data_IF_745737517724
#
_entry.id   IF_745737517724
#
_cell.length_a   1.000
_cell.length_b   1.000
_cell.length_c   1.000
_cell.angle_alpha   90.00
_cell.angle_beta   90.00
_cell.angle_gamma   90.00
#
_symmetry.space_group_name_H-M   'P 1'
#
loop_
_entity.id
_entity.type
_entity.pdbx_description
1 polymer ?
#
# COMPACT_ATOMS: atom_id res chain seq x y z
N UNK A 1 -3.61 36.49 16.75
CA UNK A 1 -3.15 35.33 16.88
C UNK A 1 -2.86 34.46 15.28
N UNK A 2 -1.96 34.60 15.22
CA UNK A 2 -1.36 34.11 13.65
C UNK A 2 -1.52 32.99 13.72
N UNK A 3 -2.36 32.38 12.61
CA UNK A 3 -2.38 31.11 12.04
C UNK A 3 -1.45 30.98 11.38
N UNK A 4 -0.37 30.26 11.44
CA UNK A 4 0.69 29.52 10.68
C UNK A 4 0.34 28.01 10.01
N UNK A 5 -0.25 28.92 8.87
CA UNK A 5 -0.40 28.24 7.41
C UNK A 5 1.46 27.66 7.74
N UNK A 6 1.44 26.00 7.67
CA UNK A 6 2.50 25.34 7.95
C UNK A 6 2.95 25.02 5.93
N UNK A 7 4.07 25.94 5.89
CA UNK A 7 4.26 25.98 4.63
C UNK A 7 5.55 25.01 4.36
N UNK A 8 5.29 24.18 3.63
CA UNK A 8 5.92 23.30 2.98
C UNK A 8 7.56 23.40 3.21
N UNK A 9 8.49 23.31 3.99
CA UNK A 9 9.77 23.72 3.72
C UNK A 9 10.78 22.32 2.84
N UNK A 10 10.82 22.29 1.81
CA UNK A 10 11.05 21.36 0.80
C UNK A 10 12.69 20.82 1.35
N UNK A 11 13.35 21.91 2.35
CA UNK A 11 14.71 21.17 3.01
C UNK A 11 14.77 20.14 3.46
N UNK A 12 13.51 19.52 4.21
CA UNK A 12 13.61 18.73 4.93
C UNK A 12 12.82 17.28 4.66
N UNK A 13 12.78 17.26 3.11
CA UNK A 13 12.40 16.34 2.28
C UNK A 13 13.70 15.33 1.57
N UNK A 14 13.79 14.00 2.11
CA UNK A 14 14.73 13.44 1.21
C UNK A 14 14.27 12.26 0.58
N UNK A 15 14.79 11.56 -0.51
CA UNK A 15 14.00 10.79 -1.52
C UNK A 15 14.46 9.39 -0.85
N UNK A 16 13.51 8.72 -1.13
CA UNK A 16 13.92 6.85 -1.45
C UNK A 16 13.84 6.66 -2.12
N UNK A 17 14.42 5.83 -3.44
CA UNK A 17 14.38 4.73 -4.63
C UNK A 17 13.63 3.80 -4.47
N UNK A 18 12.87 3.13 -5.34
CA UNK A 18 12.43 2.04 -5.13
C UNK A 18 12.55 1.22 -6.52
N UNK A 19 13.13 0.19 -7.00
CA UNK A 19 13.10 -0.03 -8.32
C UNK A 19 12.10 -1.09 -8.62
N UNK A 20 11.58 -1.22 -9.58
CA UNK A 20 10.80 -1.87 -10.17
C UNK A 20 11.30 -2.57 -11.49
N UNK A 21 12.03 -3.57 -11.61
CA UNK A 21 13.05 -4.24 -12.13
C UNK A 21 11.95 -4.92 -13.35
N UNK A 22 10.71 -4.91 -13.30
CA UNK A 22 9.91 -5.88 -14.43
C UNK A 22 9.32 -5.06 -15.74
N UNK A 23 9.63 -3.90 -15.09
CA UNK A 23 9.40 -2.69 -16.05
C UNK A 23 10.11 -1.76 -16.01
N UNK A 24 11.14 -1.82 -16.03
CA UNK A 24 12.96 -0.87 -15.60
C UNK A 24 12.30 0.58 -15.22
N UNK A 25 11.84 0.84 -14.27
CA UNK A 25 10.95 2.10 -13.81
C UNK A 25 11.85 2.04 -12.03
N UNK A 26 11.73 3.46 -11.53
CA UNK A 26 12.43 3.53 -10.60
C UNK A 26 11.25 4.45 -10.07
N UNK A 27 10.58 4.33 -8.78
CA UNK A 27 9.84 5.36 -7.87
C UNK A 27 10.69 6.34 -6.85
N UNK A 28 10.54 7.32 -6.80
CA UNK A 28 11.32 7.98 -6.38
C UNK A 28 10.20 8.44 -5.52
N UNK A 29 10.43 8.08 -4.04
CA UNK A 29 9.62 8.39 -2.84
C UNK A 29 10.00 9.86 -2.01
N UNK A 30 9.46 11.04 -2.01
CA UNK A 30 9.63 11.32 -0.76
C UNK A 30 9.48 11.73 0.74
N UNK A 31 10.15 11.42 1.68
CA UNK A 31 10.24 11.26 2.80
C UNK A 31 10.45 12.32 3.64
N UNK A 32 10.23 12.34 5.17
CA UNK A 32 10.80 14.17 6.02
C UNK A 32 11.19 13.13 6.75
N UNK A 33 12.28 14.23 7.34
CA UNK A 33 13.36 13.63 8.64
C UNK A 33 12.85 13.90 9.58
N UNK A 34 11.78 15.32 10.07
CA UNK A 34 10.76 15.38 11.47
C UNK A 34 9.39 15.11 10.74
N UNK A 35 8.81 14.15 11.71
CA UNK A 35 7.14 13.89 11.62
C UNK A 35 6.67 12.82 11.49
N UNK A 36 5.48 12.50 11.87
CA UNK A 36 4.80 11.33 12.19
C UNK A 36 4.81 10.29 11.52
N UNK A 37 4.13 8.81 11.91
CA UNK A 37 4.30 8.01 11.43
C UNK A 37 4.21 7.47 9.59
N UNK A 38 3.16 9.34 9.38
CA UNK A 38 2.86 8.70 7.63
C UNK A 38 3.83 9.76 6.49
N UNK A 39 5.33 9.64 7.53
CA UNK A 39 6.34 10.39 6.97
C UNK A 39 7.11 9.65 6.37
N UNK A 40 7.43 8.46 6.69
CA UNK A 40 8.82 7.54 6.45
C UNK A 40 7.77 5.88 5.80
N UNK A 41 8.68 5.50 4.62
CA UNK A 41 8.72 4.40 4.07
C UNK A 41 9.25 3.25 4.88
N UNK A 42 7.52 2.61 5.25
CA UNK A 42 7.40 1.28 5.91
C UNK A 42 8.39 0.04 5.12
N UNK A 43 8.52 -0.52 5.82
CA UNK A 43 9.34 -2.46 5.50
C UNK A 43 8.07 -3.12 5.24
N UNK A 44 7.14 -2.81 5.84
CA UNK A 44 6.03 -3.75 5.21
C UNK A 44 5.50 -3.48 4.21
N UNK A 45 5.02 -1.80 3.68
CA UNK A 45 4.89 -1.36 2.38
C UNK A 45 6.13 -1.99 1.17
N UNK A 46 7.31 -1.96 1.50
CA UNK A 46 8.39 -2.65 0.29
C UNK A 46 8.00 -4.04 0.09
N UNK A 47 7.47 -5.04 1.19
CA UNK A 47 6.87 -6.30 1.16
C UNK A 47 6.04 -6.27 0.14
N UNK A 48 5.52 -5.69 0.43
CA UNK A 48 3.62 -5.41 -0.62
C UNK A 48 4.34 -5.57 -2.27
N UNK A 49 4.65 -4.07 -2.04
CA UNK A 49 5.12 -3.40 -3.44
C UNK A 49 6.10 -5.12 -3.83
N UNK A 50 7.35 -4.94 -3.22
CA UNK A 50 7.93 -6.34 -4.09
C UNK A 50 7.11 -7.97 -4.38
N UNK A 51 6.34 -7.96 -3.49
CA UNK A 51 5.47 -8.76 -3.86
C UNK A 51 4.63 -9.11 -5.28
N UNK A 52 3.84 -7.79 -4.97
CA UNK A 52 3.04 -7.33 -6.33
C UNK A 52 3.96 -7.70 -7.97
N UNK A 53 5.17 -6.80 -7.55
CA UNK A 53 6.03 -7.27 -8.73
C UNK A 53 6.85 -8.57 -8.42
N UNK A 54 6.82 -8.98 -7.68
CA UNK A 54 7.14 -10.92 -8.17
C UNK A 54 5.51 -11.64 -8.89
N UNK A 55 4.74 -11.16 -8.45
CA UNK A 55 3.63 -11.79 -8.84
C UNK A 55 3.23 -11.41 -10.46
N UNK A 56 4.09 -10.03 -10.51
CA UNK A 56 3.92 -9.33 -12.37
C UNK A 56 4.79 -10.21 -13.07
N UNK A 57 6.00 -10.72 -12.28
CA UNK A 57 7.17 -11.52 -13.07
C UNK A 57 6.56 -13.04 -13.56
N UNK A 58 5.93 -13.35 -12.41
CA UNK A 58 5.18 -14.52 -12.73
C UNK A 58 4.15 -14.67 -13.59
N UNK A 59 3.11 -13.44 -13.73
CA UNK A 59 1.89 -13.32 -14.48
C UNK A 59 2.03 -11.89 -15.53
N UNK A 60 1.84 -11.35 -16.09
CA UNK A 60 2.51 -10.03 -16.66
C UNK A 60 1.19 -9.34 -16.70
N UNK A 61 0.07 -9.69 -16.77
CA UNK A 61 -1.26 -9.42 -17.03
C UNK A 61 -1.84 -9.60 -15.09
N UNK A 62 -1.27 -10.06 -14.26
CA UNK A 62 -1.78 -9.38 -12.88
C UNK A 62 -2.30 -8.30 -12.63
N UNK A 63 -1.67 -7.13 -12.67
CA UNK A 63 -2.33 -5.63 -12.52
C UNK A 63 -2.73 -5.66 -13.80
N UNK A 64 -2.71 -5.64 -15.02
CA UNK A 64 -2.70 -5.04 -15.87
C UNK A 64 -4.45 -4.63 -15.95
N UNK A 65 -5.18 -2.73 -16.43
CA UNK A 65 -6.26 -2.71 -16.00
C UNK A 65 -7.04 -3.06 -14.84
N UNK A 66 -6.72 -3.68 -14.22
CA UNK A 66 -7.13 -3.83 -12.63
C UNK A 66 -7.83 -2.73 -11.43
N UNK A 67 -8.53 -2.51 -11.06
CA UNK A 67 -9.20 -1.60 -10.45
C UNK A 67 -8.25 -1.82 -8.85
N UNK A 68 -7.94 -0.75 -8.08
CA UNK A 68 -6.95 -1.55 -6.80
C UNK A 68 -7.17 0.07 -6.01
N UNK A 69 -7.76 -0.35 -4.77
CA UNK A 69 -7.64 0.75 -3.99
C UNK A 69 -7.01 0.20 -2.47
N UNK A 70 -6.33 1.47 -2.55
CA UNK A 70 -4.89 1.23 -0.88
C UNK A 70 -5.43 2.29 -0.08
N UNK A 71 -5.66 1.50 1.04
CA UNK A 71 -6.60 2.01 2.26
C UNK A 71 -4.87 2.36 3.41
N UNK A 72 -4.73 3.76 3.73
CA UNK A 72 -4.14 3.73 4.24
C UNK A 72 -2.38 3.75 3.66
N UNK A 73 -2.52 4.57 2.88
CA UNK A 73 -1.41 4.85 1.27
C UNK A 73 -0.16 5.37 2.17
N UNK A 74 -0.02 6.19 3.14
CA UNK A 74 0.78 7.33 3.74
C UNK A 74 1.72 7.72 2.57
N UNK A 75 3.24 7.44 2.35
CA UNK A 75 3.40 7.77 1.35
C UNK A 75 3.21 7.44 -0.41
N UNK A 76 2.82 6.37 -0.37
CA UNK A 76 2.53 6.28 -1.77
C UNK A 76 3.06 5.04 -2.08
N UNK A 77 3.71 3.90 -1.93
CA UNK A 77 4.40 3.16 -2.31
C UNK A 77 3.73 1.94 -2.90
N UNK A 78 3.10 1.41 -2.36
CA UNK A 78 2.27 0.01 -2.69
C UNK A 78 1.21 0.35 -4.01
N UNK A 79 0.42 1.54 -3.97
CA UNK A 79 -0.11 2.14 -5.08
C UNK A 79 0.67 2.53 -6.18
N UNK A 80 1.52 3.49 -5.82
CA UNK A 80 2.24 3.77 -6.93
C UNK A 80 3.02 2.81 -7.63
N UNK A 81 3.89 1.78 -6.77
CA UNK A 81 4.15 0.54 -7.40
C UNK A 81 2.77 -0.10 -8.52
N UNK A 82 1.92 -0.62 -7.58
CA UNK A 82 0.74 -1.23 -8.77
C UNK A 82 -0.04 -0.10 -9.78
N UNK A 83 -0.12 0.79 -9.76
CA UNK A 83 -0.09 1.82 -10.94
C UNK A 83 0.56 1.87 -12.35
N UNK A 84 2.34 1.50 -11.37
CA UNK A 84 3.49 1.09 -12.39
C UNK A 84 3.34 0.27 -13.33
N UNK A 85 2.66 -0.72 -12.61
CA UNK A 85 2.84 -2.53 -13.03
C UNK A 85 1.05 -2.48 -13.45
N UNK A 86 0.83 -1.55 -14.07
CA UNK A 86 -0.74 -1.04 -15.01
C UNK A 86 -2.09 -0.74 -14.30
N UNK A 87 -2.14 -1.38 -12.72
CA UNK A 87 -3.66 -1.27 -12.17
C UNK A 87 -4.10 0.36 -12.41
N UNK A 88 -5.46 0.33 -12.15
CA UNK A 88 -6.08 1.76 -12.02
C UNK A 88 -6.29 2.28 -10.30
N UNK A 89 -5.10 3.11 -9.79
CA UNK A 89 -5.13 2.74 -8.96
C UNK A 89 -5.89 4.62 -7.77
N UNK A 90 -6.49 4.01 -6.53
CA UNK A 90 -7.07 5.26 -6.21
C UNK A 90 -6.12 4.57 -4.57
N UNK A 91 -5.85 5.80 -4.05
CA UNK A 91 -4.52 6.19 -2.75
C UNK A 91 -5.84 6.63 -1.92
N UNK A 92 -5.54 6.09 -0.56
CA UNK A 92 -6.13 7.06 0.40
C UNK A 92 -5.85 6.80 1.90
N UNK A 93 -5.85 8.00 2.69
CA UNK A 93 -5.25 8.49 3.98
C UNK A 93 -5.85 9.30 4.25
N UNK A 94 -5.35 9.38 5.65
CA UNK A 94 -6.46 10.71 6.26
C UNK A 94 -5.79 12.21 6.45
N UNK A 95 -6.06 13.18 6.08
CA UNK A 95 -6.24 14.28 5.62
C UNK A 95 -4.65 14.64 5.95
N UNK A 96 -4.09 14.25 7.15
CA UNK A 96 -2.57 14.62 7.22
C UNK A 96 -1.58 14.25 6.45
N UNK A 97 -2.05 13.20 5.99
CA UNK A 97 -0.78 12.59 4.74
C UNK A 97 -0.96 12.78 3.15
N UNK A 98 -2.29 12.93 2.87
CA UNK A 98 -2.59 13.77 1.34
C UNK A 98 -1.48 14.62 1.30
N UNK A 99 -1.35 15.72 1.81
CA UNK A 99 -0.13 16.53 1.35
C UNK A 99 1.13 16.08 0.55
N UNK A 100 1.89 15.03 1.40
CA UNK A 100 3.21 14.87 0.97
C UNK A 100 2.83 13.56 0.05
N UNK A 101 1.87 12.65 -0.06
CA UNK A 101 1.21 11.82 -0.83
C UNK A 101 1.02 12.49 -2.52
N UNK A 102 0.11 13.07 -2.44
CA UNK A 102 0.23 14.18 -3.78
C UNK A 102 1.58 14.25 -4.06
N UNK A 103 2.50 14.77 -3.50
CA UNK A 103 3.98 15.19 -3.57
C UNK A 103 4.49 14.17 -4.28
N UNK A 104 4.37 12.61 -4.08
CA UNK A 104 4.83 11.38 -4.55
C UNK A 104 4.11 11.12 -5.95
N UNK A 105 2.88 11.53 -5.74
CA UNK A 105 2.16 10.99 -7.10
C UNK A 105 2.75 11.98 -7.93
N UNK A 106 3.14 13.14 -8.09
CA UNK A 106 3.33 14.52 -8.97
C UNK A 106 5.15 13.67 -9.22
N UNK A 107 5.68 13.42 -8.60
CA UNK A 107 6.82 12.94 -8.61
C UNK A 107 6.77 11.86 -9.66
N UNK A 108 6.41 10.74 -9.44
CA UNK A 108 5.97 9.49 -10.39
C UNK A 108 5.64 9.65 -11.26
N UNK A 109 4.36 10.77 -11.79
CA UNK A 109 3.23 11.09 -12.90
C UNK A 109 2.46 9.82 -12.89
N UNK A 110 2.38 9.81 -11.81
CA UNK A 110 0.95 8.99 -11.89
C UNK A 110 -0.32 9.56 -11.83
N UNK A 111 -1.17 8.94 -12.81
CA UNK A 111 -2.86 9.59 -12.89
C UNK A 111 -3.31 8.50 -12.08
N UNK A 112 -3.94 9.39 -10.67
CA UNK A 112 -5.31 9.40 -9.83
C UNK A 112 -6.60 9.43 -10.43
N UNK A 113 -7.32 8.45 -10.27
CA UNK A 113 -8.66 9.46 -10.85
C UNK A 113 -9.81 8.56 -9.47
N UNK A 114 -10.94 9.54 -9.59
CA UNK A 114 -11.74 9.50 -8.51
C UNK A 114 -12.83 8.41 -9.00
N UNK A 115 -13.23 8.34 -10.26
CA UNK A 115 -14.43 7.34 -11.00
C UNK A 115 -13.96 6.15 -10.83
N UNK A 116 -12.51 5.61 -10.72
CA UNK A 116 -12.13 4.20 -9.79
C UNK A 116 -12.63 4.34 -8.20
N UNK A 117 -12.29 5.45 -8.06
CA UNK A 117 -13.19 5.18 -6.04
C UNK A 117 -14.25 4.91 -6.06
N UNK A 118 -14.94 5.79 -6.88
CA UNK A 118 -16.34 5.27 -6.79
C UNK A 118 -16.84 4.16 -7.25
N UNK A 119 -16.35 3.79 -8.62
CA UNK A 119 -16.32 2.49 -9.10
C UNK A 119 -15.78 1.17 -7.89
N UNK A 120 -14.88 1.38 -7.40
CA UNK A 120 -14.31 0.34 -6.60
C UNK A 120 -15.02 0.45 -5.24
N UNK A 121 -15.78 1.46 -4.85
CA UNK A 121 -17.03 1.32 -4.01
C UNK A 121 -18.25 1.08 -4.49
N UNK A 122 -18.40 1.17 -5.54
CA UNK A 122 -19.87 0.42 -5.81
C UNK A 122 -19.82 -0.60 -5.70
N UNK A 123 -18.45 -1.29 -6.45
CA UNK A 123 -18.01 -2.63 -6.49
C UNK A 123 -17.99 -3.54 -4.59
N UNK A 124 -17.51 -2.62 -4.23
CA UNK A 124 -17.44 -3.32 -2.97
C UNK A 124 -19.26 -3.43 -2.46
N UNK A 125 -19.84 -3.09 -2.70
CA UNK A 125 -21.25 -2.64 -2.29
C UNK A 125 -22.42 -3.47 -3.23
N UNK A 126 -21.90 -4.03 -4.31
CA UNK A 126 -22.53 -4.30 -5.25
C UNK A 126 -22.05 -6.17 -5.33
N UNK A 127 -20.90 -6.27 -4.28
CA UNK A 127 -20.17 -7.95 -5.13
C UNK A 127 -21.09 -9.35 -4.80
N UNK A 128 -22.11 -9.23 -6.08
CA UNK A 128 -22.61 -10.34 -5.99
C UNK A 128 -22.15 -11.40 -6.82
N UNK A 129 -21.28 -10.82 -7.98
CA UNK A 129 -20.57 -12.18 -8.77
C UNK A 129 -18.99 -11.57 -9.45
N UNK A 130 -18.48 -11.08 -8.51
CA UNK A 130 -16.87 -10.97 -8.59
C UNK A 130 -16.53 -10.44 -6.63
N UNK A 131 -15.66 -10.94 -6.07
CA UNK A 131 -15.13 -10.90 -4.89
C UNK A 131 -14.26 -10.03 -4.99
N UNK A 132 -13.58 -8.88 -4.43
CA UNK A 132 -12.33 -8.45 -4.47
C UNK A 132 -11.29 -9.57 -3.51
N UNK A 133 -10.07 -9.39 -4.16
CA UNK A 133 -9.07 -9.49 -3.38
C UNK A 133 -8.46 -8.94 -2.59
N UNK A 134 -8.17 -9.03 -1.36
CA UNK A 134 -7.40 -8.27 -0.37
C UNK A 134 -6.22 -8.55 -0.33
N UNK A 135 -5.88 -7.80 0.05
CA UNK A 135 -3.35 -7.82 0.38
C UNK A 135 -3.54 -7.34 1.20
N UNK A 136 -3.03 -7.27 2.71
CA UNK A 136 -3.16 -6.90 4.06
C UNK A 136 -1.50 -7.26 4.41
N UNK A 137 -0.40 -6.25 4.29
CA UNK A 137 1.02 -6.72 5.15
C UNK A 137 1.09 -6.07 6.69
N UNK A 138 1.03 -6.77 7.54
CA UNK A 138 1.24 -6.02 8.69
C UNK A 138 2.82 -6.27 9.70
N UNK A 139 3.49 -5.37 10.20
CA UNK A 139 4.72 -5.96 10.60
C UNK A 139 4.33 -6.20 11.83
N UNK A 140 4.59 -7.38 12.41
CA UNK A 140 4.42 -7.78 14.11
C UNK A 140 5.49 -6.96 14.54
N UNK A 141 4.83 -6.70 16.03
CA UNK A 141 4.91 -6.02 17.13
C UNK A 141 5.48 -6.60 18.08
N UNK A 142 6.51 -6.55 19.25
CA UNK A 142 6.73 -7.15 20.37
C UNK A 142 6.08 -6.85 21.79
N UNK A 143 5.40 -5.60 21.64
CA UNK A 143 4.37 -5.12 22.71
C UNK A 143 3.36 -5.82 23.00
N UNK A 144 3.04 -6.44 24.32
CA UNK A 144 2.31 -7.27 24.90
C UNK A 144 0.48 -6.47 23.94
N UNK A 145 0.49 -5.36 24.42
CA UNK A 145 -0.56 -4.71 23.37
C UNK A 145 -1.13 -5.08 22.56
N UNK A 146 -0.22 -4.53 21.55
CA UNK A 146 -0.36 -4.50 19.62
C UNK A 146 -0.37 -6.12 19.53
N UNK A 147 -0.20 -7.23 19.80
CA UNK A 147 -0.01 -8.71 19.97
C UNK A 147 -1.62 -8.58 20.51
N UNK A 148 -2.12 -8.04 21.70
CA UNK A 148 -3.78 -8.51 21.65
C UNK A 148 -4.24 -8.07 21.00
N UNK A 149 -3.84 -6.68 20.51
CA UNK A 149 -4.82 -6.03 19.57
C UNK A 149 -4.67 -6.97 18.22
N UNK A 150 -3.95 -7.30 17.42
CA UNK A 150 -3.54 -8.24 16.10
C UNK A 150 -4.03 -9.19 16.70
N UNK A 151 -4.38 -9.91 17.71
CA UNK A 151 -5.52 -11.50 17.98
C UNK A 151 -6.83 -10.95 18.07
N UNK A 152 -7.18 -9.63 18.65
CA UNK A 152 -8.58 -9.44 18.61
C UNK A 152 -8.70 -8.88 17.06
N UNK A 153 -7.92 -8.46 16.26
CA UNK A 153 -8.06 -8.11 15.06
C UNK A 153 -8.42 -9.56 13.76
N UNK A 154 -7.54 -9.84 13.75
CA UNK A 154 -7.31 -11.60 13.46
C UNK A 154 -8.88 -12.44 13.87
N UNK A 155 -9.15 -12.59 15.00
CA UNK A 155 -10.18 -13.68 15.59
C UNK A 155 -10.98 -12.95 14.54
N UNK A 156 -11.71 -11.11 14.59
CA UNK A 156 -12.45 -10.95 14.15
C UNK A 156 -12.69 -11.15 12.24
N UNK A 157 -11.67 -10.95 12.01
CA UNK A 157 -11.58 -11.30 10.78
C UNK A 157 -11.97 -12.53 9.67
N UNK A 158 -11.06 -13.51 10.62
CA UNK A 158 -11.54 -14.21 10.37
C UNK A 158 -12.89 -15.19 10.38
N UNK A 159 -13.75 -14.48 11.34
CA UNK A 159 -15.52 -14.19 10.77
C UNK A 159 -16.04 -14.36 10.03
N UNK A 160 -15.66 -13.26 9.26
CA UNK A 160 -16.53 -12.97 7.42
C UNK A 160 -14.99 -13.17 6.33
N UNK A 161 -14.31 -13.84 6.70
CA UNK A 161 -12.83 -13.72 5.57
C UNK A 161 -12.51 -15.01 5.76
N UNK A 162 -12.23 -15.74 4.29
CA UNK A 162 -10.89 -16.81 4.61
C UNK A 162 -10.04 -16.13 4.57
N UNK A 163 -9.05 -16.38 5.20
CA UNK A 163 -7.58 -15.64 5.35
C UNK A 163 -6.55 -17.18 4.91
N UNK A 164 -5.42 -16.61 3.84
CA UNK A 164 -4.44 -17.18 3.46
C UNK A 164 -3.21 -16.44 4.03
N UNK A 165 -1.79 -16.52 4.55
CA UNK A 165 -1.03 -16.43 4.80
C UNK A 165 -0.27 -16.49 3.75
N UNK A 166 0.41 -15.82 2.80
CA UNK A 166 1.67 -15.96 1.81
C UNK A 166 2.53 -16.39 2.52
N UNK A 167 3.72 -17.69 2.24
CA UNK A 167 4.77 -17.67 2.42
C UNK A 167 5.78 -17.70 2.58
N UNK A 168 7.13 -17.07 2.88
CA UNK A 168 8.26 -16.43 2.78
C UNK A 168 8.94 -16.57 1.12
N UNK A 169 9.35 -18.10 0.79
CA UNK A 169 9.25 -18.24 -0.70
C UNK A 169 8.46 -18.27 -1.45
N UNK A 170 6.89 -17.62 -1.22
CA UNK A 170 5.94 -17.09 -2.45
C UNK A 170 6.53 -15.52 -2.25
N UNK A 171 7.40 -14.98 -1.60
CA UNK A 171 7.58 -13.52 -1.48
C UNK A 171 9.01 -12.82 -2.14
N UNK A 172 9.49 -11.99 -2.39
CA UNK A 172 10.52 -11.63 -2.81
C UNK A 172 11.69 -11.48 -1.86
N UNK A 173 12.96 -12.16 -2.28
CA UNK A 173 13.83 -12.74 -2.22
C UNK A 173 14.66 -12.09 -0.95
N UNK A 174 15.07 -10.59 -1.58
CA UNK A 174 15.26 -9.60 -0.71
C UNK A 174 14.49 -8.69 0.19
N UNK A 175 12.90 -9.06 -0.63
CA UNK A 175 12.15 -8.44 0.32
C UNK A 175 11.04 -9.00 1.19
N UNK A 176 11.47 -9.57 1.96
CA UNK A 176 10.55 -10.50 3.18
C UNK A 176 11.25 -10.32 4.41
N UNK A 177 10.22 -10.85 5.30
CA UNK A 177 10.69 -10.99 6.82
C UNK A 177 9.94 -11.59 7.73
N UNK A 178 9.86 -12.39 8.46
CA UNK A 178 9.15 -13.05 9.69
C UNK A 178 8.69 -12.64 10.21
N UNK A 179 9.01 -10.83 10.45
CA UNK A 179 8.42 -10.19 11.38
C UNK A 179 7.60 -9.59 10.78
N UNK A 180 7.39 -9.75 8.85
CA UNK A 180 6.31 -9.13 8.30
C UNK A 180 5.44 -10.28 7.92
N UNK A 181 3.99 -9.81 8.27
CA UNK A 181 3.15 -10.88 7.78
C UNK A 181 2.55 -10.22 6.24
N UNK A 182 2.27 -11.17 5.51
CA UNK A 182 1.65 -11.10 4.21
C UNK A 182 0.29 -11.70 4.23
N UNK A 183 -1.17 -11.34 4.06
CA UNK A 183 -2.00 -11.87 3.90
C UNK A 183 -2.87 -11.55 2.57
N UNK A 184 -3.12 -12.88 2.33
CA UNK A 184 -4.42 -12.88 1.42
C UNK A 184 -5.94 -13.08 1.84
N UNK A 185 -6.65 -12.07 1.76
CA UNK A 185 -8.22 -12.09 2.50
C UNK A 185 -8.99 -12.14 1.68
N UNK A 186 -10.12 -13.30 1.91
CA UNK A 186 -10.94 -13.25 0.67
C UNK A 186 -12.58 -13.33 1.21
N UNK A 187 -13.41 -12.66 1.07
CA UNK A 187 -14.72 -12.59 1.42
C UNK A 187 -15.16 -14.21 1.48
N UNK A 188 -15.75 -14.76 2.30
CA UNK A 188 -16.99 -15.72 2.68
C UNK A 188 -17.59 -16.14 1.21
#
# INVERSE_FOLDING_TARGET
MSHRTSCFQLNDLFPREIDIEVCLKTLKIFQKLEGDVNCVVWDASLVLAKYLETMCQHKADFLSGIKVLELGSGLGVVGLTAATLGAQVTLTDLPEALPLLRLNISENKQKIAIDPLIETLQCLNNTINKKPTIYLTQELRDSDIQKKLWDVFYEKLTEFFYIEKIPEEQQHVNYRSSDILLLKIIKK
#
